data_IF_081540486857
#
_entry.id   IF_081540486857
#
_cell.length_a   1.000
_cell.length_b   1.000
_cell.length_c   1.000
_cell.angle_alpha   90.00
_cell.angle_beta   90.00
_cell.angle_gamma   90.00
#
_symmetry.space_group_name_H-M   'P 1'
#
loop_
_entity.id
_entity.type
_entity.pdbx_description
1 polymer ?
#
# COMPACT_ATOMS: atom_id res chain seq x y z
N UNK A 1 14.07 6.57 25.01
CA UNK A 1 13.21 7.22 24.66
C UNK A 1 12.21 7.94 23.56
N UNK A 2 11.61 7.42 23.58
CA UNK A 2 10.63 6.75 22.37
C UNK A 2 10.07 8.39 22.19
N UNK A 3 10.18 8.46 20.75
CA UNK A 3 10.03 9.97 20.33
C UNK A 3 8.52 9.81 19.65
N UNK A 4 8.05 10.98 20.08
CA UNK A 4 6.17 11.31 19.55
C UNK A 4 6.97 12.15 18.60
N UNK A 5 6.74 11.59 16.92
CA UNK A 5 6.76 12.53 16.31
C UNK A 5 5.28 13.75 16.16
N UNK A 6 5.25 14.59 16.95
CA UNK A 6 4.47 15.48 16.63
C UNK A 6 3.69 16.18 15.16
N UNK A 7 3.52 15.68 13.90
CA UNK A 7 3.18 16.43 12.78
C UNK A 7 2.38 17.88 13.71
N UNK A 8 3.52 19.13 13.52
CA UNK A 8 2.74 20.02 14.60
C UNK A 8 2.12 21.08 12.94
N UNK A 9 1.07 20.65 12.71
CA UNK A 9 0.15 22.10 11.85
C UNK A 9 0.49 22.80 13.00
N UNK A 10 1.18 23.87 12.26
CA UNK A 10 1.33 25.34 12.82
C UNK A 10 -0.03 26.17 12.32
N UNK A 11 -0.31 27.21 13.04
CA UNK A 11 -1.75 27.92 12.27
C UNK A 11 -1.10 29.03 11.28
N UNK A 12 -1.05 28.47 10.00
CA UNK A 12 -0.73 29.24 8.81
C UNK A 12 -2.06 29.85 8.72
N UNK A 13 -2.18 31.53 9.04
CA UNK A 13 -3.12 32.16 8.29
C UNK A 13 -3.39 31.82 6.83
N UNK A 14 -4.66 31.76 6.30
CA UNK A 14 -4.89 30.77 5.44
C UNK A 14 -4.75 32.33 3.71
N UNK A 15 -3.40 32.07 3.25
CA UNK A 15 -3.11 32.98 2.18
C UNK A 15 -2.74 31.72 1.17
N UNK A 16 -3.49 31.84 -0.06
CA UNK A 16 -3.34 31.20 -1.27
C UNK A 16 -2.69 29.88 -1.41
N UNK A 17 -3.06 28.89 -1.27
CA UNK A 17 -1.83 27.66 -1.49
C UNK A 17 -1.03 27.04 -2.19
N UNK A 18 -0.38 28.20 -2.71
CA UNK A 18 1.26 27.86 -3.06
C UNK A 18 2.16 27.81 -2.33
N UNK A 19 2.17 28.10 -1.02
CA UNK A 19 3.59 27.41 0.02
C UNK A 19 3.55 26.78 0.31
N UNK A 20 3.97 25.38 -0.18
CA UNK A 20 4.66 24.32 0.05
C UNK A 20 5.59 24.37 1.40
N UNK A 21 5.29 23.51 2.39
CA UNK A 21 6.57 24.01 3.55
C UNK A 21 7.02 21.90 3.56
N UNK A 22 8.14 22.01 4.23
CA UNK A 22 8.34 20.75 5.21
C UNK A 22 7.66 20.71 6.30
N UNK A 23 6.82 19.30 6.68
CA UNK A 23 6.41 18.96 7.60
C UNK A 23 7.52 18.57 8.84
N UNK A 24 8.78 17.85 7.85
CA UNK A 24 9.51 17.13 9.21
C UNK A 24 10.38 18.29 9.90
N UNK A 25 10.75 18.87 10.88
CA UNK A 25 10.86 19.98 11.55
C UNK A 25 12.51 19.96 11.52
N UNK A 26 13.77 20.97 11.84
CA UNK A 26 14.81 21.42 11.78
C UNK A 26 15.16 20.53 13.37
N UNK A 27 14.30 20.67 13.92
CA UNK A 27 14.61 20.28 15.38
C UNK A 27 14.11 18.87 15.26
N UNK A 28 13.76 18.17 14.80
CA UNK A 28 13.58 16.41 14.19
C UNK A 28 14.77 16.32 13.24
N UNK A 29 15.23 16.71 12.49
CA UNK A 29 16.23 16.66 11.80
C UNK A 29 17.46 16.32 12.75
N UNK A 30 17.67 17.38 13.49
CA UNK A 30 18.96 17.82 14.00
C UNK A 30 19.18 16.35 15.67
N UNK A 31 17.59 16.00 15.89
CA UNK A 31 17.73 15.07 17.01
C UNK A 31 18.11 13.69 16.22
N UNK A 32 17.86 13.32 14.98
CA UNK A 32 18.25 12.41 13.90
C UNK A 32 19.59 12.41 13.93
N UNK A 33 20.00 13.07 13.46
CA UNK A 33 21.36 13.66 12.70
C UNK A 33 22.31 13.12 14.23
N UNK A 34 22.32 13.87 15.47
CA UNK A 34 23.09 13.91 16.73
C UNK A 34 22.71 12.29 17.42
N UNK A 35 21.18 11.51 17.11
CA UNK A 35 21.39 10.09 17.35
C UNK A 35 22.08 9.34 16.97
N UNK A 36 22.09 9.40 15.59
CA UNK A 36 22.74 8.59 14.69
C UNK A 36 24.36 9.11 14.35
N UNK A 37 24.72 10.24 14.82
CA UNK A 37 26.12 10.58 14.81
C UNK A 37 26.53 10.97 13.32
N UNK A 38 25.57 10.78 12.30
CA UNK A 38 25.43 11.20 10.92
C UNK A 38 24.74 12.23 10.50
N UNK A 39 25.50 13.59 10.07
CA UNK A 39 24.77 14.69 9.06
C UNK A 39 24.34 14.65 7.75
N UNK A 40 24.41 13.32 7.39
CA UNK A 40 24.21 13.44 6.19
C UNK A 40 22.23 12.56 5.93
N UNK A 41 22.07 12.22 7.22
CA UNK A 41 20.49 12.24 7.47
C UNK A 41 19.68 13.67 6.57
N UNK A 42 18.79 13.55 5.65
CA UNK A 42 17.87 13.98 5.02
C UNK A 42 16.21 13.85 5.93
N UNK A 43 15.88 15.47 5.47
CA UNK A 43 14.60 14.93 5.94
C UNK A 43 13.59 13.98 5.05
N UNK A 44 14.10 13.61 4.03
CA UNK A 44 13.80 12.91 3.14
C UNK A 44 13.69 11.23 3.54
N UNK A 45 15.06 11.28 4.19
CA UNK A 45 15.47 9.81 4.69
C UNK A 45 14.98 9.74 6.17
N UNK A 46 14.27 10.77 7.18
CA UNK A 46 13.31 10.18 8.03
C UNK A 46 11.45 9.90 7.80
N UNK A 47 11.33 10.54 6.61
CA UNK A 47 10.39 10.27 5.75
C UNK A 47 10.05 8.39 6.08
N UNK A 48 11.61 8.23 4.60
CA UNK A 48 11.14 6.86 4.44
C UNK A 48 11.35 6.28 5.90
N UNK A 49 12.26 6.21 6.77
CA UNK A 49 12.89 5.71 7.64
C UNK A 49 11.29 5.15 8.60
N UNK A 50 10.84 6.41 8.85
CA UNK A 50 9.19 5.94 9.52
C UNK A 50 8.55 5.42 8.84
N UNK A 51 8.28 5.18 7.54
CA UNK A 51 7.79 4.48 6.46
C UNK A 51 7.97 2.83 6.67
N UNK A 52 9.72 2.80 6.44
CA UNK A 52 9.39 1.51 7.09
C UNK A 52 9.63 0.86 8.67
N UNK A 53 9.45 1.45 9.51
CA UNK A 53 9.44 1.05 10.84
C UNK A 53 8.17 0.66 10.97
N UNK A 54 7.40 1.76 10.73
CA UNK A 54 5.73 1.04 10.59
C UNK A 54 4.86 0.13 9.53
N UNK A 55 6.22 -0.60 8.84
CA UNK A 55 6.18 -1.52 8.12
C UNK A 55 7.01 -2.70 8.65
N UNK A 56 7.43 -2.67 9.82
CA UNK A 56 8.35 -3.62 10.31
C UNK A 56 7.31 -4.70 11.31
N UNK A 57 7.59 -6.01 11.21
CA UNK A 57 6.39 -7.32 11.71
C UNK A 57 6.45 -6.79 13.51
N UNK A 58 7.36 -6.82 14.00
CA UNK A 58 7.87 -7.07 15.80
C UNK A 58 7.68 -5.18 16.03
N UNK A 59 7.39 -4.25 15.11
CA UNK A 59 7.10 -3.11 15.80
C UNK A 59 6.01 -3.15 15.44
N UNK A 60 4.84 -3.77 14.72
CA UNK A 60 3.24 -3.57 14.89
C UNK A 60 3.16 -4.59 15.71
N UNK A 61 3.38 -5.95 15.96
CA UNK A 61 3.10 -6.92 17.05
C UNK A 61 3.02 -6.15 18.74
N UNK A 62 4.43 -5.52 18.65
CA UNK A 62 4.81 -4.72 20.35
C UNK A 62 3.96 -3.67 20.36
N UNK A 63 3.77 -2.98 19.63
CA UNK A 63 3.14 -1.51 19.71
C UNK A 63 1.21 -1.70 19.00
N UNK A 64 0.38 -3.07 18.83
CA UNK A 64 -0.41 -3.02 18.48
C UNK A 64 -1.42 -2.40 19.59
N UNK A 65 -1.42 -2.43 20.95
CA UNK A 65 -2.12 -2.23 21.77
C UNK A 65 -2.79 -0.22 22.08
N UNK A 66 -1.16 0.03 22.07
CA UNK A 66 -0.74 1.64 21.63
C UNK A 66 -1.16 1.83 19.88
N UNK A 67 -0.92 1.63 19.07
CA UNK A 67 -1.54 1.82 17.54
C UNK A 67 -2.61 1.87 17.09
N UNK A 68 -3.39 1.14 18.14
CA UNK A 68 -5.00 1.22 17.83
C UNK A 68 -5.88 2.60 18.88
N UNK A 69 -5.24 3.73 19.49
CA UNK A 69 -5.76 4.26 20.50
C UNK A 69 -4.88 6.24 20.35
N UNK A 70 -3.56 5.79 20.18
CA UNK A 70 -2.88 6.80 19.63
C UNK A 70 -2.09 6.70 18.89
N UNK A 71 -1.65 7.80 18.16
CA UNK A 71 -0.58 8.10 17.37
C UNK A 71 0.68 7.17 17.64
N UNK A 72 1.28 6.49 16.44
CA UNK A 72 2.70 5.84 16.83
C UNK A 72 4.07 6.82 17.22
N UNK A 73 4.65 6.04 18.20
CA UNK A 73 5.98 6.67 18.44
C UNK A 73 6.89 5.84 17.91
N UNK A 74 7.87 6.47 17.42
CA UNK A 74 8.89 6.05 16.79
C UNK A 74 10.11 6.01 17.46
N UNK A 75 10.33 4.49 17.27
CA UNK A 75 11.38 3.83 18.15
C UNK A 75 12.65 4.37 17.61
N UNK A 76 14.06 4.21 17.94
CA UNK A 76 15.34 4.36 17.47
C UNK A 76 15.73 3.47 16.99
N UNK A 77 15.86 3.03 15.70
CA UNK A 77 16.21 1.71 15.59
C UNK A 77 17.90 1.62 15.58
N UNK A 78 18.80 0.37 15.73
CA UNK A 78 20.26 0.89 15.67
C UNK A 78 20.16 1.06 13.72
N UNK A 79 19.57 0.55 12.89
CA UNK A 79 20.26 0.63 11.33
C UNK A 79 19.46 1.55 10.76
N UNK A 80 19.30 2.75 11.09
CA UNK A 80 18.55 3.95 10.62
C UNK A 80 18.75 3.57 9.14
N UNK A 81 19.64 3.27 8.47
CA UNK A 81 19.96 3.35 6.96
C UNK A 81 19.32 2.29 6.39
N UNK A 82 19.43 1.03 6.47
CA UNK A 82 18.42 -0.26 6.42
C UNK A 82 16.91 -0.27 6.51
N UNK A 83 16.51 0.41 7.65
CA UNK A 83 14.89 1.21 7.57
C UNK A 83 14.22 1.94 6.51
N UNK A 84 15.35 3.11 6.33
CA UNK A 84 14.85 3.99 5.75
C UNK A 84 15.14 3.90 4.22
N UNK A 85 15.95 2.96 3.43
CA UNK A 85 16.12 2.44 2.49
C UNK A 85 14.78 1.15 1.97
N UNK A 86 14.58 0.57 3.10
CA UNK A 86 13.44 -0.30 2.91
C UNK A 86 11.94 0.51 2.86
N UNK A 87 11.87 1.68 3.48
CA UNK A 87 11.07 2.45 3.41
C UNK A 87 10.86 3.52 1.87
N UNK A 88 11.64 3.33 1.82
CA UNK A 88 11.52 4.21 0.18
C UNK A 88 11.57 3.47 -0.77
N UNK A 89 12.06 1.93 -0.81
CA UNK A 89 11.43 1.57 -1.97
C UNK A 89 10.26 0.71 -1.34
N UNK A 90 9.26 0.84 -0.53
CA UNK A 90 7.82 0.83 -0.08
C UNK A 90 7.01 1.97 -0.46
N UNK A 91 7.51 3.15 -0.24
CA UNK A 91 7.17 4.22 -0.52
C UNK A 91 6.86 4.54 -2.66
N UNK A 92 7.66 3.86 -3.07
CA UNK A 92 8.13 4.01 -4.53
C UNK A 92 6.95 3.23 -5.06
N UNK A 93 7.15 1.53 -4.47
CA UNK A 93 5.99 0.64 -4.58
C UNK A 93 4.65 1.37 -4.71
N UNK A 94 4.13 1.72 -3.37
CA UNK A 94 2.78 2.50 -3.14
C UNK A 94 2.34 3.27 -3.89
N UNK A 95 3.26 4.43 -3.76
CA UNK A 95 2.86 5.76 -4.38
C UNK A 95 2.80 5.24 -6.18
N UNK A 96 3.73 4.37 -7.17
CA UNK A 96 3.48 3.78 -8.44
C UNK A 96 3.32 2.49 -9.27
N UNK A 97 2.66 2.52 -7.77
CA UNK A 97 1.72 0.83 -8.02
C UNK A 97 1.00 0.44 -8.94
N UNK A 98 0.47 1.70 -9.89
CA UNK A 98 -0.63 1.55 -11.15
C UNK A 98 0.84 1.45 -12.84
N UNK A 99 1.84 1.74 -12.01
CA UNK A 99 3.04 1.75 -13.08
C UNK A 99 3.99 0.74 -13.21
N UNK A 100 3.42 -0.79 -11.72
CA UNK A 100 4.30 -2.20 -12.05
C UNK A 100 4.02 -2.75 -13.00
N UNK A 101 5.00 -3.72 -12.98
CA UNK A 101 4.75 -4.83 -14.55
C UNK A 101 3.42 -5.34 -13.73
N UNK A 102 2.48 -5.34 -15.01
CA UNK A 102 1.30 -6.52 -14.55
C UNK A 102 2.15 -8.36 -14.41
N UNK A 103 1.45 -8.77 -13.30
CA UNK A 103 1.77 -10.23 -12.86
C UNK A 103 0.86 -11.25 -13.78
N UNK A 104 2.01 -12.05 -14.11
CA UNK A 104 1.78 -13.07 -15.22
C UNK A 104 0.71 -13.94 -15.04
N UNK A 105 -0.80 -13.85 -15.24
CA UNK A 105 -1.40 -14.97 -14.84
C UNK A 105 -2.74 -15.26 -16.07
N UNK A 106 -2.44 -16.55 -15.80
CA UNK A 106 -3.17 -17.09 -17.21
C UNK A 106 -4.46 -16.93 -17.47
N UNK A 107 -4.72 -16.56 -18.52
CA UNK A 107 -6.41 -15.88 -18.83
C UNK A 107 -6.85 -17.47 -20.07
N UNK A 108 -8.14 -17.39 -19.06
CA UNK A 108 -8.92 -18.76 -19.52
C UNK A 108 -10.20 -18.08 -20.09
N UNK A 109 -10.31 -18.11 -21.43
CA UNK A 109 -11.51 -17.50 -21.91
C UNK A 109 -12.76 -18.63 -22.38
N UNK A 110 -14.14 -18.12 -22.04
CA UNK A 110 -15.21 -18.82 -22.56
C UNK A 110 -15.76 -18.91 -23.94
N UNK A 111 -15.63 -19.94 -24.92
CA UNK A 111 -15.30 -19.49 -26.21
C UNK A 111 -17.32 -19.29 -26.08
N UNK A 112 -18.34 -19.44 -25.22
CA UNK A 112 -19.39 -18.94 -25.15
C UNK A 112 -20.07 -17.71 -25.00
N UNK A 113 -19.46 -17.51 -24.44
CA UNK A 113 -19.89 -15.95 -24.55
C UNK A 113 -19.05 -15.04 -25.29
N UNK A 114 -19.61 -13.69 -25.19
CA UNK A 114 -19.22 -12.63 -26.28
C UNK A 114 -17.95 -12.17 -25.73
N UNK A 115 -16.87 -11.79 -25.99
CA UNK A 115 -15.76 -10.77 -25.50
C UNK A 115 -16.45 -9.68 -24.97
N UNK A 116 -15.77 -9.89 -23.49
CA UNK A 116 -15.80 -8.33 -22.81
C UNK A 116 -14.76 -8.78 -21.70
N UNK A 117 -14.44 -7.30 -21.40
CA UNK A 117 -13.42 -6.75 -20.22
C UNK A 117 -14.18 -6.48 -19.06
N UNK A 118 -15.71 -5.70 -19.39
CA UNK A 118 -16.19 -5.75 -18.10
C UNK A 118 -16.58 -6.06 -16.75
N UNK A 119 -16.31 -5.65 -15.94
CA UNK A 119 -16.66 -6.27 -14.52
C UNK A 119 -18.03 -5.84 -13.70
N UNK A 120 -18.43 -6.62 -13.37
CA UNK A 120 -20.03 -6.55 -13.00
C UNK A 120 -19.51 -6.99 -11.76
N UNK A 121 -19.36 -8.05 -11.28
CA UNK A 121 -18.73 -8.92 -9.94
C UNK A 121 -17.70 -9.98 -9.74
N UNK A 122 -16.50 -9.69 -9.53
CA UNK A 122 -15.42 -10.82 -9.68
C UNK A 122 -15.51 -11.59 -8.28
N UNK A 123 -15.10 -12.61 -8.52
CA UNK A 123 -15.14 -13.77 -7.33
C UNK A 123 -13.83 -14.35 -7.27
N UNK A 124 -13.30 -14.59 -6.18
CA UNK A 124 -12.42 -15.68 -5.67
C UNK A 124 -12.76 -16.90 -5.66
N UNK A 125 -12.05 -18.36 -5.85
CA UNK A 125 -12.07 -19.54 -5.78
C UNK A 125 -11.66 -19.42 -4.60
N UNK A 126 -12.20 -20.71 -3.79
CA UNK A 126 -12.50 -20.79 -2.32
C UNK A 126 -10.68 -21.26 -2.20
N UNK A 127 -9.61 -21.57 -3.11
CA UNK A 127 -8.23 -22.02 -2.59
C UNK A 127 -7.39 -20.52 -2.91
N UNK A 128 -8.58 -19.77 -3.51
CA UNK A 128 -8.04 -18.26 -4.14
C UNK A 128 -7.13 -18.10 -4.77
N UNK A 129 -6.70 -19.06 -5.79
CA UNK A 129 -5.68 -19.33 -7.20
C UNK A 129 -6.61 -19.10 -8.01
N UNK A 130 -7.60 -18.81 -8.60
CA UNK A 130 -8.30 -18.36 -9.14
C UNK A 130 -9.36 -17.10 -8.79
N UNK A 131 -9.67 -16.11 -10.00
CA UNK A 131 -10.21 -15.25 -10.06
C UNK A 131 -11.40 -15.52 -10.67
N UNK A 132 -12.35 -15.86 -11.03
CA UNK A 132 -13.18 -15.43 -11.92
C UNK A 132 -13.99 -14.09 -12.35
N UNK A 133 -13.46 -13.37 -13.25
CA UNK A 133 -13.80 -11.88 -13.65
C UNK A 133 -14.55 -11.45 -14.00
N UNK A 134 -15.53 -11.93 -15.25
CA UNK A 134 -16.90 -12.05 -15.67
C UNK A 134 -17.31 -13.37 -16.45
N UNK A 135 -18.04 -13.81 -17.03
CA UNK A 135 -18.95 -14.67 -17.96
C UNK A 135 -17.98 -15.28 -18.77
N UNK A 136 -16.96 -14.23 -19.60
CA UNK A 136 -16.31 -14.31 -20.49
C UNK A 136 -14.73 -14.86 -20.26
N UNK A 137 -14.85 -14.32 -19.05
CA UNK A 137 -12.79 -14.41 -18.49
C UNK A 137 -12.73 -15.29 -16.99
N UNK A 138 -11.83 -16.54 -17.08
CA UNK A 138 -11.20 -16.69 -15.46
C UNK A 138 -9.55 -16.29 -15.33
N UNK A 139 -9.61 -15.66 -14.46
CA UNK A 139 -7.47 -16.14 -14.34
C UNK A 139 -7.48 -16.83 -13.31
N UNK A 140 -6.40 -17.21 -13.66
CA UNK A 140 -5.61 -18.51 -13.13
C UNK A 140 -4.27 -18.00 -12.31
N UNK A 141 -3.73 -18.48 -11.79
CA UNK A 141 -2.35 -18.75 -11.14
C UNK A 141 -1.96 -17.67 -10.33
N UNK A 142 -2.52 -17.04 -9.39
CA UNK A 142 -2.57 -16.02 -8.33
C UNK A 142 -2.16 -17.15 -7.79
N UNK A 143 -0.66 -16.34 -6.63
CA UNK A 143 -0.01 -16.91 -6.00
C UNK A 143 -0.14 -16.90 -4.73
N UNK A 144 -0.67 -17.99 -3.42
CA UNK A 144 -1.22 -17.55 -2.30
C UNK A 144 -0.49 -16.87 -1.93
N UNK A 145 0.40 -16.42 -1.79
CA UNK A 145 1.53 -15.30 -1.08
C UNK A 145 1.03 -13.97 -1.10
N UNK A 146 0.54 -13.36 -2.40
CA UNK A 146 -0.79 -12.27 -2.82
C UNK A 146 -1.21 -12.00 -1.41
N UNK A 147 -1.99 -12.87 -0.78
CA UNK A 147 -3.09 -12.48 0.68
C UNK A 147 -2.10 -12.10 1.70
N UNK A 148 -0.90 -12.15 1.82
CA UNK A 148 -0.05 -11.79 3.37
C UNK A 148 -0.04 -10.49 3.27
N UNK A 149 0.00 -9.81 2.39
CA UNK A 149 0.07 -8.22 2.40
C UNK A 149 -1.70 -7.51 2.49
N UNK A 150 -1.59 -6.91 3.90
CA UNK A 150 -2.85 -6.63 4.28
C UNK A 150 -2.79 -5.30 4.34
N UNK A 151 -3.94 -4.22 4.17
CA UNK A 151 -3.93 -2.86 4.48
C UNK A 151 -5.38 -2.65 5.40
N UNK A 152 -4.70 -2.79 6.75
CA UNK A 152 -6.04 -2.61 7.58
C UNK A 152 -6.05 -3.83 7.96
N UNK A 153 -7.51 -4.44 8.01
CA UNK A 153 -8.30 -5.26 7.83
C UNK A 153 -8.39 -6.52 6.58
N UNK A 154 -7.76 -5.89 5.58
CA UNK A 154 -8.17 -6.41 4.37
C UNK A 154 -7.02 -6.30 3.57
N UNK A 155 -7.35 -7.91 3.00
CA UNK A 155 -5.85 -8.22 1.90
C UNK A 155 -5.93 -7.10 0.71
N UNK A 156 -4.87 -6.79 0.28
CA UNK A 156 -4.63 -6.00 -0.61
C UNK A 156 -5.29 -6.25 -2.26
N UNK A 157 -5.50 -7.15 -3.04
CA UNK A 157 -6.29 -8.00 -3.73
C UNK A 157 -7.64 -8.39 -3.43
N UNK A 158 -8.11 -8.65 -2.65
CA UNK A 158 -9.23 -8.84 -2.05
C UNK A 158 -10.14 -7.60 -2.06
N UNK A 159 -9.41 -6.13 -1.44
CA UNK A 159 -9.99 -4.84 -1.65
C UNK A 159 -10.42 -4.58 -2.63
N UNK A 160 -9.21 -4.39 -3.91
CA UNK A 160 -9.49 -4.35 -5.43
C UNK A 160 -10.55 -4.95 -5.55
N UNK A 161 -10.76 -6.44 -5.35
CA UNK A 161 -11.99 -7.25 -6.42
C UNK A 161 -13.16 -6.78 -4.89
N UNK A 162 -13.51 -6.06 -4.13
CA UNK A 162 -14.55 -5.75 -3.59
C UNK A 162 -15.12 -4.30 -3.61
N UNK A 163 -13.97 -3.46 -4.40
CA UNK A 163 -14.27 -2.03 -4.87
C UNK A 163 -14.60 -2.00 -5.99
N UNK A 164 -14.20 -2.90 -6.62
CA UNK A 164 -14.36 -2.37 -8.54
C UNK A 164 -15.32 -3.56 -8.67
N UNK A 165 -16.54 -3.36 -8.08
CA UNK A 165 -17.60 -4.42 -8.88
C UNK A 165 -18.81 -3.04 -9.00
N UNK A 166 -19.89 -3.24 -9.84
CA UNK A 166 -21.15 -2.41 -9.84
C UNK A 166 -21.96 -2.42 -8.52
N UNK A 167 -22.16 -1.47 -8.27
CA UNK A 167 -22.99 -1.62 -6.89
C UNK A 167 -24.18 -0.40 -7.23
N UNK A 168 -25.40 -0.49 -6.74
CA UNK A 168 -26.48 0.57 -6.79
C UNK A 168 -26.68 0.78 -5.04
N UNK A 169 -26.52 2.04 -4.92
CA UNK A 169 -27.20 2.39 -3.28
C UNK A 169 -28.32 2.43 -3.35
N UNK A 170 -29.01 1.65 -2.53
CA UNK A 170 -30.71 1.52 -2.41
C UNK A 170 -31.17 2.75 -2.25
N UNK A 171 -30.66 3.66 -1.21
CA UNK A 171 -31.69 4.85 -0.46
C UNK A 171 -31.24 6.04 -2.15
N UNK A 172 -30.28 5.80 -2.87
CA UNK A 172 -30.03 7.25 -3.30
C UNK A 172 -30.51 6.79 -5.14
N UNK A 173 -30.36 5.39 -5.15
CA UNK A 173 -30.41 4.83 -6.34
C UNK A 173 -29.05 4.86 -7.76
N UNK A 174 -28.48 5.89 -6.86
CA UNK A 174 -27.04 5.95 -7.71
C UNK A 174 -26.51 4.66 -7.80
N UNK A 175 -25.94 4.86 -8.75
CA UNK A 175 -24.81 3.89 -9.88
C UNK A 175 -23.65 3.81 -9.59
N UNK A 176 -22.79 3.45 -8.57
CA UNK A 176 -21.27 3.25 -8.99
C UNK A 176 -20.91 1.47 -10.20
N UNK A 177 -20.36 2.39 -11.08
CA UNK A 177 -19.59 1.59 -12.14
C UNK A 177 -18.14 2.02 -11.78
N UNK A 178 -17.25 1.22 -12.00
CA UNK A 178 -15.91 0.90 -11.93
C UNK A 178 -15.60 0.84 -13.59
N UNK A 179 -16.10 -0.22 -14.55
CA UNK A 179 -15.80 0.06 -15.76
C UNK A 179 -15.51 1.73 -16.41
N UNK A 180 -14.82 1.61 -17.32
CA UNK A 180 -14.18 2.63 -18.28
C UNK A 180 -14.44 2.16 -19.63
N UNK A 181 -15.29 3.03 -20.64
CA UNK A 181 -15.37 2.73 -22.01
C UNK A 181 -14.25 2.96 -22.57
N UNK A 182 -13.71 3.94 -21.98
CA UNK A 182 -12.11 4.10 -22.87
C UNK A 182 -11.17 3.22 -22.92
N UNK A 183 -11.32 2.40 -21.29
CA UNK A 183 -10.23 0.83 -21.47
C UNK A 183 -10.72 -0.08 -20.55
N UNK A 184 -11.53 -0.97 -21.31
CA UNK A 184 -11.96 -1.64 -20.84
C UNK A 184 -10.94 -3.06 -20.32
N UNK A 185 -9.74 -2.66 -20.27
CA UNK A 185 -8.67 -3.70 -19.92
C UNK A 185 -8.25 -2.89 -18.59
N UNK A 186 -8.71 -1.80 -18.16
CA UNK A 186 -8.26 -1.06 -17.18
C UNK A 186 -7.66 -1.73 -15.55
N UNK A 187 -9.04 -2.22 -15.45
CA UNK A 187 -9.42 -3.28 -13.91
C UNK A 187 -8.75 -4.52 -14.04
N UNK A 188 -8.75 -5.37 -15.01
CA UNK A 188 -7.32 -6.50 -15.32
C UNK A 188 -6.33 -6.33 -14.86
N UNK A 189 -5.51 -5.04 -16.14
CA UNK A 189 -4.31 -4.77 -15.89
C UNK A 189 -3.80 -4.76 -14.37
N UNK A 190 -4.99 -3.16 -13.80
CA UNK A 190 -4.76 -2.82 -12.05
C UNK A 190 -4.43 -4.09 -11.52
N UNK A 191 -5.35 -4.95 -11.44
CA UNK A 191 -4.85 -6.67 -10.73
C UNK A 191 -3.84 -7.12 -10.47
N UNK A 192 -3.64 -7.44 -11.97
CA UNK A 192 -1.90 -8.21 -12.02
C UNK A 192 -1.13 -7.14 -11.57
N UNK A 193 -1.26 -5.95 -11.52
CA UNK A 193 -0.29 -4.57 -11.27
C UNK A 193 -0.36 -5.04 -9.43
N UNK A 194 -1.76 -5.17 -8.92
CA UNK A 194 -1.52 -5.67 -7.39
C UNK A 194 -0.94 -6.20 -6.79
N UNK A 195 -0.94 -7.65 -7.50
CA UNK A 195 -0.37 -8.81 -7.23
C UNK A 195 0.87 -8.25 -7.34
N UNK A 196 1.67 -7.96 -8.28
CA UNK A 196 3.23 -7.55 -8.16
C UNK A 196 3.70 -7.10 -6.88
N UNK A 197 2.83 -5.68 -6.93
CA UNK A 197 3.13 -4.54 -5.62
C UNK A 197 2.80 -5.96 -4.33
N UNK A 198 1.93 -6.28 -4.33
CA UNK A 198 1.85 -7.01 -2.99
C UNK A 198 2.94 -8.21 -2.40
N UNK A 199 3.36 -8.69 -3.43
CA UNK A 199 4.60 -9.45 -3.54
C UNK A 199 5.95 -9.03 -3.00
N UNK A 200 6.38 -7.89 -4.22
CA UNK A 200 7.16 -7.06 -3.89
C UNK A 200 7.18 -6.22 -2.48
N UNK A 201 6.34 -6.09 -2.10
CA UNK A 201 6.06 -5.45 -0.18
C UNK A 201 6.20 -6.71 0.28
N UNK A 202 5.53 -7.32 0.08
CA UNK A 202 6.44 -8.65 1.07
C UNK A 202 7.45 -8.81 1.09
N UNK A 203 8.76 -9.08 0.11
CA UNK A 203 9.97 -9.11 -0.04
C UNK A 203 10.13 -7.90 0.80
N UNK A 204 10.36 -6.80 0.91
CA UNK A 204 10.48 -5.67 1.51
C UNK A 204 10.79 -5.53 2.82
N UNK A 205 9.44 -6.29 3.40
CA UNK A 205 9.00 -6.69 4.34
C UNK A 205 9.72 -7.33 5.47
N UNK A 206 10.07 -8.46 4.71
CA UNK A 206 11.03 -9.77 5.04
C UNK A 206 12.04 -9.47 5.39
N UNK A 207 12.81 -8.66 4.34
CA UNK A 207 14.22 -7.68 4.65
C UNK A 207 14.31 -6.64 5.73
N UNK A 208 13.02 -6.29 6.51
CA UNK A 208 12.45 -5.69 7.16
C UNK A 208 12.88 -6.33 8.73
N UNK A 209 11.84 -7.86 8.46
CA UNK A 209 12.27 -8.53 10.25
C UNK A 209 13.36 -9.29 10.35
N UNK A 210 14.66 -9.04 9.26
CA UNK A 210 16.00 -9.78 9.49
C UNK A 210 16.53 -8.41 10.28
N UNK A 211 15.92 -6.96 10.49
CA UNK A 211 16.85 -5.63 11.19
C UNK A 211 16.29 -6.09 12.48
N UNK A 212 16.91 -5.40 13.44
CA UNK A 212 16.98 -5.41 14.99
C UNK A 212 16.04 -3.97 15.09
N UNK A 213 14.99 -4.30 16.17
CA UNK A 213 14.21 -2.75 16.73
C UNK A 213 14.26 -2.37 18.02
#
# INVERSE_FOLDING_TARGET
MLLVVQLNASPSTPTHGTHRTENITDWALTHYQNHYKDNTITKWAIFYYTYGLLHHPDYCEKYVANLKRELPRLAMAPDFGSFSKSGEKLADLHLNYEQQAPYPLKMIENPKVQFSLKVEKMRLSKDKRQLTYNDFLRLEGIPKAVFNYKLGNSEALEWVIEQYRVKIDKRSGIINEPNREEDEGYIMELMKKIITVSLETIKVVLTLDDLVL
#
